data_IF_399819145681
#
_entry.id   IF_399819145681
#
_cell.length_a   1.000
_cell.length_b   1.000
_cell.length_c   1.000
_cell.angle_alpha   90.00
_cell.angle_beta   90.00
_cell.angle_gamma   90.00
#
_symmetry.space_group_name_H-M   'P 1'
#
loop_
_entity.id
_entity.type
_entity.pdbx_description
1 polymer ?
#
# COMPACT_ATOMS: atom_id res chain seq x y z
N UNK A 1 32.36 -12.23 -4.66
CA UNK A 1 31.40 -11.27 -4.17
C UNK A 1 29.96 -11.02 -5.11
N UNK A 2 28.81 -11.91 -4.88
CA UNK A 2 27.34 -11.27 -4.63
C UNK A 2 27.02 -10.07 -4.16
N UNK A 3 26.32 -9.13 -5.28
CA UNK A 3 25.90 -7.75 -4.89
C UNK A 3 24.70 -7.66 -4.01
N UNK A 4 25.25 -7.28 -2.84
CA UNK A 4 24.03 -7.23 -1.93
C UNK A 4 22.53 -6.99 -2.10
N UNK A 5 21.49 -7.29 -2.28
CA UNK A 5 20.22 -6.14 -2.49
C UNK A 5 20.42 -4.99 -2.04
N UNK A 6 20.18 -4.25 -2.68
CA UNK A 6 20.11 -2.81 -2.03
C UNK A 6 18.76 -2.54 -1.37
N UNK A 7 18.62 -2.68 -0.08
CA UNK A 7 17.49 -2.41 0.43
C UNK A 7 17.20 -0.92 0.54
N UNK A 8 16.39 -0.37 0.20
CA UNK A 8 16.00 1.15 0.42
C UNK A 8 15.03 1.30 1.59
N UNK A 9 15.42 1.87 2.40
CA UNK A 9 13.66 2.42 2.98
C UNK A 9 13.19 3.51 2.96
N UNK A 10 12.09 4.04 3.27
CA UNK A 10 11.36 5.07 3.40
C UNK A 10 10.38 5.30 4.32
N UNK A 11 10.18 6.71 4.44
CA UNK A 11 9.64 7.47 5.73
C UNK A 11 8.40 6.95 5.55
N UNK A 12 7.26 6.21 6.48
CA UNK A 12 5.88 6.07 6.50
C UNK A 12 5.16 6.02 7.82
N UNK A 13 3.98 6.34 7.68
CA UNK A 13 3.06 6.14 8.59
C UNK A 13 2.55 5.10 8.34
N UNK A 14 2.28 4.40 9.89
CA UNK A 14 1.35 3.36 9.64
C UNK A 14 -0.67 3.75 9.80
N UNK A 15 -1.26 2.94 9.50
CA UNK A 15 -2.78 3.31 9.98
C UNK A 15 -2.87 3.01 10.98
N UNK A 16 -4.14 3.37 11.73
CA UNK A 16 -4.34 3.26 13.57
C UNK A 16 -5.59 2.44 12.99
N UNK A 17 -5.99 1.35 11.99
CA UNK A 17 -6.50 0.26 11.93
C UNK A 17 -6.26 -0.58 10.54
N UNK A 18 -7.27 -1.70 11.03
CA UNK A 18 -6.58 -2.90 10.14
C UNK A 18 -5.78 -3.63 10.87
N UNK A 19 -4.93 -4.57 10.18
CA UNK A 19 -4.08 -5.50 10.96
C UNK A 19 -2.66 -4.78 11.06
N UNK A 20 -1.65 -5.09 12.47
CA UNK A 20 -0.76 -4.46 12.68
C UNK A 20 0.63 -5.20 11.67
N UNK A 21 1.11 -3.86 11.09
CA UNK A 21 2.20 -4.92 10.47
C UNK A 21 2.84 -5.56 10.99
N UNK A 22 3.29 -6.98 10.66
CA UNK A 22 4.33 -8.09 11.08
C UNK A 22 5.43 -7.29 11.78
N UNK A 23 6.51 -7.95 12.20
CA UNK A 23 7.96 -7.74 12.86
C UNK A 23 8.77 -8.21 11.20
N UNK A 24 8.17 -9.00 10.94
CA UNK A 24 8.79 -9.24 9.74
C UNK A 24 8.42 -8.90 8.32
N UNK A 25 7.13 -7.81 8.60
CA UNK A 25 6.78 -7.14 7.50
C UNK A 25 6.02 -7.67 6.45
N UNK A 26 5.58 -6.91 5.58
CA UNK A 26 4.60 -7.58 4.03
C UNK A 26 5.30 -7.68 2.75
N UNK A 27 5.84 -8.75 2.61
CA UNK A 27 6.68 -8.71 1.26
C UNK A 27 5.53 -9.45 0.04
N UNK A 28 5.69 -8.41 -0.90
CA UNK A 28 4.86 -8.32 -1.93
C UNK A 28 5.42 -7.75 -3.26
N UNK A 29 4.63 -7.60 -4.52
CA UNK A 29 4.93 -6.88 -5.68
C UNK A 29 4.31 -5.34 -5.30
N UNK A 30 4.75 -4.63 -5.33
CA UNK A 30 3.90 -3.43 -5.83
C UNK A 30 3.32 -3.20 -6.86
N UNK A 31 1.73 -2.74 -6.51
CA UNK A 31 0.84 -2.48 -8.27
C UNK A 31 0.21 -1.05 -7.85
N UNK A 32 0.36 -0.23 -9.34
CA UNK A 32 -0.45 0.90 -8.97
C UNK A 32 -1.96 0.64 -9.11
N UNK A 33 -3.10 1.12 -8.06
CA UNK A 33 -4.45 0.75 -8.33
C UNK A 33 -5.15 0.95 -9.39
N UNK A 34 -6.20 0.23 -9.47
CA UNK A 34 -6.81 1.38 -10.64
C UNK A 34 -8.39 0.99 -10.48
N UNK A 35 -9.41 1.90 -10.22
CA UNK A 35 -8.60 3.46 -10.11
C UNK A 35 -7.63 3.52 -9.04
N UNK A 36 -7.11 4.56 -9.62
CA UNK A 36 -5.67 5.06 -8.49
C UNK A 36 -5.85 5.59 -7.11
N UNK A 37 -7.33 6.23 -6.98
CA UNK A 37 -8.17 7.15 -5.61
C UNK A 37 -8.04 5.57 -5.15
N UNK A 38 -8.91 4.23 -5.61
CA UNK A 38 -9.50 3.06 -5.03
C UNK A 38 -10.75 3.43 -4.33
N UNK A 39 -11.56 4.59 -4.88
CA UNK A 39 -13.41 4.98 -4.20
C UNK A 39 -14.09 4.25 -5.11
N UNK A 40 -13.64 3.27 -5.99
CA UNK A 40 -14.69 2.30 -6.34
C UNK A 40 -13.66 0.84 -6.59
N UNK A 41 -14.86 0.05 -6.86
CA UNK A 41 -13.64 -1.31 -6.52
C UNK A 41 -12.67 -0.99 -7.41
N UNK A 42 -11.70 -1.84 -7.02
CA UNK A 42 -10.30 -1.72 -7.86
C UNK A 42 -10.34 -3.74 -8.45
N UNK A 43 -9.28 -3.19 -9.84
CA UNK A 43 -8.70 -4.52 -10.32
C UNK A 43 -7.79 -4.99 -9.63
N UNK A 44 -8.13 -6.50 -9.51
CA UNK A 44 -7.14 -7.34 -8.30
C UNK A 44 -5.79 -7.64 -9.12
N UNK A 45 -4.46 -7.69 -8.65
CA UNK A 45 -3.43 -7.83 -8.73
C UNK A 45 -3.70 -9.01 -9.78
N UNK A 46 -2.71 -8.95 -11.06
CA UNK A 46 -2.89 -10.00 -12.43
C UNK A 46 -2.35 -11.48 -11.30
N UNK A 47 -3.25 -12.10 -11.55
CA UNK A 47 -2.89 -13.82 -11.36
C UNK A 47 -1.99 -14.29 -11.60
N UNK A 48 -0.57 -13.91 -11.12
CA UNK A 48 0.33 -14.45 -10.95
C UNK A 48 0.89 -15.86 -10.09
N UNK A 49 1.84 -16.51 -10.88
CA UNK A 49 2.23 -17.63 -9.98
C UNK A 49 3.07 -17.43 -8.86
N UNK A 50 3.23 -16.22 -8.42
CA UNK A 50 4.20 -15.76 -7.80
C UNK A 50 3.80 -16.86 -6.38
N UNK A 51 5.04 -16.82 -5.34
CA UNK A 51 4.68 -17.04 -4.03
C UNK A 51 4.56 -15.90 -3.09
N UNK A 52 4.66 -15.19 -3.51
CA UNK A 52 4.66 -13.41 -2.94
C UNK A 52 3.26 -12.91 -2.99
N UNK A 53 2.85 -11.97 -1.84
CA UNK A 53 1.30 -11.18 -2.08
C UNK A 53 1.61 -9.65 -2.99
N UNK A 54 0.62 -9.19 -3.33
CA UNK A 54 0.56 -7.87 -4.15
C UNK A 54 -0.04 -6.81 -2.93
N UNK A 55 0.65 -5.53 -3.05
CA UNK A 55 0.57 -4.72 -2.31
C UNK A 55 0.50 -3.17 -3.19
N UNK A 56 -0.78 -2.81 -2.82
CA UNK A 56 -1.51 -1.71 -3.60
C UNK A 56 -0.74 -0.31 -3.26
N UNK A 57 -0.58 0.61 -4.35
CA UNK A 57 -0.23 1.77 -4.32
C UNK A 57 -1.52 2.74 -4.67
N UNK A 58 -1.98 3.38 -3.52
CA UNK A 58 -3.47 3.98 -4.32
C UNK A 58 -2.84 5.92 -3.54
N UNK A 59 -3.52 6.36 -4.13
CA UNK A 59 -3.52 8.06 -4.36
C UNK A 59 -4.27 8.17 -3.23
N UNK A 60 -4.29 9.27 -2.55
CA UNK A 60 -4.68 10.50 -1.22
C UNK A 60 -5.76 10.70 -1.90
N UNK A 61 -6.86 11.88 -1.39
CA UNK A 61 -8.31 12.25 -1.44
C UNK A 61 -9.27 11.80 -2.42
N UNK A 62 -10.28 12.22 -2.55
CA UNK A 62 -11.88 11.52 -3.03
C UNK A 62 -12.50 10.56 -2.15
N UNK A 63 -12.24 10.06 -1.17
CA UNK A 63 -12.68 9.14 -0.31
C UNK A 63 -12.31 8.78 0.60
N UNK A 64 -12.54 8.51 1.95
CA UNK A 64 -11.69 7.93 3.13
C UNK A 64 -11.08 7.34 2.93
N UNK A 65 -9.99 7.16 4.40
CA UNK A 65 -8.88 5.67 3.66
C UNK A 65 -9.39 4.60 4.35
N UNK A 66 -10.29 4.05 4.85
CA UNK A 66 -10.84 2.66 5.00
C UNK A 66 -11.64 2.22 4.04
N UNK A 67 -12.37 2.94 3.14
CA UNK A 67 -13.03 2.58 2.08
C UNK A 67 -11.99 2.40 1.18
N UNK A 68 -10.72 2.81 1.16
CA UNK A 68 -9.63 2.76 -0.25
C UNK A 68 -8.77 1.36 0.41
N UNK A 69 -8.72 1.04 1.28
CA UNK A 69 -7.89 -0.16 2.04
C UNK A 69 -9.01 -1.31 1.81
N UNK A 70 -10.29 -1.48 2.02
CA UNK A 70 -11.01 -2.12 1.97
C UNK A 70 -11.14 -2.79 0.49
N UNK A 71 -11.32 -1.37 -0.82
CA UNK A 71 -11.57 -2.10 -1.68
C UNK A 71 -10.16 -3.38 -2.15
N UNK A 72 -9.06 -2.53 -1.92
CA UNK A 72 -7.68 -3.17 -2.34
C UNK A 72 -7.63 -4.84 -1.32
N UNK A 73 -8.56 -4.64 -0.03
CA UNK A 73 -8.23 -5.75 0.10
C UNK A 73 -9.35 -6.86 -0.57
N UNK A 74 -10.71 -6.03 -0.97
CA UNK A 74 -11.68 -7.34 -1.51
C UNK A 74 -11.27 -7.65 -3.48
N UNK A 75 -10.06 -6.70 -3.32
CA UNK A 75 -9.27 -7.12 -4.70
C UNK A 75 -8.40 -8.10 -4.93
N UNK A 76 -7.80 -8.65 -3.65
CA UNK A 76 -6.95 -9.34 -3.43
C UNK A 76 -5.69 -8.69 -2.80
N UNK A 77 -5.43 -7.52 -2.62
CA UNK A 77 -4.05 -7.14 -2.00
C UNK A 77 -3.80 -7.79 -0.54
N UNK A 78 -2.90 -7.81 -0.37
CA UNK A 78 -2.26 -8.01 1.14
C UNK A 78 -1.69 -7.05 2.17
N UNK A 79 -1.46 -5.90 1.26
CA UNK A 79 -0.89 -4.76 2.26
C UNK A 79 -1.41 -3.48 1.34
N UNK A 80 -1.53 -2.12 1.53
CA UNK A 80 -1.46 -0.95 1.04
C UNK A 80 -1.09 0.26 1.55
N UNK A 81 -0.45 0.89 0.43
CA UNK A 81 0.17 2.17 0.71
C UNK A 81 -0.18 3.21 -0.28
N UNK A 82 -0.91 4.07 1.08
CA UNK A 82 -1.62 5.47 0.64
C UNK A 82 -0.44 6.53 0.26
N UNK A 83 -0.11 7.03 -0.85
CA UNK A 83 0.66 7.77 -0.70
C UNK A 83 -0.38 9.71 -0.92
N UNK A 84 0.45 10.45 -0.78
CA UNK A 84 0.35 11.55 -0.58
C UNK A 84 0.24 12.50 -2.35
N UNK A 85 0.08 13.80 -2.34
CA UNK A 85 -0.18 14.11 -3.44
C UNK A 85 0.11 15.61 -3.55
N UNK A 86 0.84 16.35 -4.12
CA UNK A 86 1.64 17.63 -3.70
C UNK A 86 1.90 17.87 -2.50
N UNK A 87 1.87 16.91 -1.55
CA UNK A 87 2.94 17.10 -0.28
C UNK A 87 3.91 16.00 0.42
N UNK A 88 4.74 16.57 1.01
CA UNK A 88 5.67 15.38 1.70
C UNK A 88 5.28 14.73 3.17
N UNK A 89 4.51 15.76 3.37
CA UNK A 89 3.81 15.55 5.08
C UNK A 89 3.24 14.20 5.06
N UNK A 90 3.81 13.08 6.20
CA UNK A 90 2.99 12.38 6.79
C UNK A 90 1.70 12.19 7.34
N UNK A 91 0.45 11.55 7.40
CA UNK A 91 -0.48 11.45 7.84
C UNK A 91 -1.05 10.05 8.18
N UNK A 92 -1.32 10.40 9.73
CA UNK A 92 -1.92 9.00 10.66
C UNK A 92 -3.13 9.17 9.49
N UNK A 93 -3.61 7.97 8.74
CA UNK A 93 -4.82 7.16 8.54
C UNK A 93 -5.83 6.70 9.68
N UNK A 94 -6.88 7.63 9.89
CA UNK A 94 -7.71 7.29 10.58
C UNK A 94 -8.87 6.91 10.12
N UNK A 95 -9.87 6.09 10.37
CA UNK A 95 -11.14 5.27 10.26
C UNK A 95 -11.87 6.27 10.05
N UNK A 96 -12.98 6.53 9.05
CA UNK A 96 -14.01 7.43 9.46
C UNK A 96 -15.79 6.73 10.25
N UNK A 97 -15.57 5.29 9.39
CA UNK A 97 -16.70 4.45 9.46
C UNK A 97 -16.66 3.23 10.35
N UNK A 98 -17.06 2.84 11.30
CA UNK A 98 -16.58 2.00 12.59
C UNK A 98 -16.70 0.54 11.45
N UNK A 99 -18.29 0.54 11.00
CA UNK A 99 -18.24 -1.08 10.36
C UNK A 99 -17.58 -1.09 9.16
N UNK A 100 -16.75 -0.06 8.32
CA UNK A 100 -15.71 -0.51 7.26
C UNK A 100 -14.77 -0.84 8.01
N UNK A 101 -14.34 0.22 8.83
CA UNK A 101 -13.08 -0.69 10.16
C UNK A 101 -13.15 -1.81 10.50
N UNK A 102 -14.16 -2.71 10.81
CA UNK A 102 -14.13 -3.89 11.06
C UNK A 102 -13.91 -5.10 10.59
N UNK A 103 -14.06 -4.99 9.14
CA UNK A 103 -14.01 -5.35 7.65
C UNK A 103 -12.20 -5.33 7.42
N UNK A 104 -11.44 -4.77 8.05
CA UNK A 104 -10.43 -4.44 7.08
C UNK A 104 -9.24 -5.10 8.46
N UNK A 105 -8.67 -5.89 7.36
CA UNK A 105 -7.61 -7.25 7.82
C UNK A 105 -5.96 -7.00 7.35
N UNK A 106 -6.42 -6.27 6.59
CA UNK A 106 -4.75 -6.08 5.87
C UNK A 106 -4.37 -5.03 6.46
N UNK A 107 -2.94 -5.06 6.70
CA UNK A 107 -2.14 -3.86 7.02
C UNK A 107 -2.31 -2.83 6.01
N UNK A 108 -1.67 -1.13 6.22
CA UNK A 108 -1.77 -0.33 5.51
C UNK A 108 -0.68 0.74 6.05
N UNK A 109 -0.30 1.35 5.04
CA UNK A 109 0.80 2.81 5.41
C UNK A 109 0.56 3.96 4.63
N UNK A 110 0.87 4.90 5.21
CA UNK A 110 1.00 6.45 4.53
C UNK A 110 2.27 6.80 3.97
N UNK A 111 2.73 7.29 2.71
CA UNK A 111 3.84 7.79 2.46
C UNK A 111 4.11 9.20 1.35
N UNK A 112 4.93 9.41 1.81
CA UNK A 112 4.94 10.85 1.24
C UNK A 112 4.77 11.11 -0.74
N UNK A 113 4.64 12.38 -1.37
CA UNK A 113 4.75 12.12 -2.77
C UNK A 113 5.98 11.98 -3.48
N UNK A 114 7.32 12.34 -2.79
CA UNK A 114 8.36 11.93 -3.10
C UNK A 114 8.28 10.37 -3.30
N UNK A 115 8.05 9.77 -2.11
CA UNK A 115 7.94 7.85 -1.84
C UNK A 115 7.45 7.64 -2.99
N UNK A 116 6.70 7.93 -3.44
CA UNK A 116 5.70 7.64 -4.45
C UNK A 116 6.31 7.50 -5.53
N UNK A 117 7.04 8.55 -5.94
CA UNK A 117 7.65 9.18 -7.26
C UNK A 117 8.66 7.59 -7.44
N UNK A 118 9.57 7.38 -6.20
CA UNK A 118 10.78 6.34 -6.33
C UNK A 118 10.00 5.26 -6.10
N UNK A 119 9.02 4.94 -5.97
CA UNK A 119 8.29 4.03 -5.47
C UNK A 119 7.83 3.36 -7.09
N UNK A 120 7.28 4.24 -7.85
CA UNK A 120 6.80 4.28 -9.00
C UNK A 120 8.12 3.82 -10.27
N UNK A 121 9.62 4.22 -10.09
CA UNK A 121 10.51 3.88 -10.74
C UNK A 121 10.82 2.87 -10.12
N UNK A 122 10.79 2.48 -8.96
CA UNK A 122 10.71 0.70 -8.76
C UNK A 122 9.65 0.34 -9.38
N UNK A 123 8.45 0.22 -9.54
CA UNK A 123 7.25 -0.74 -10.06
C UNK A 123 8.13 -1.20 -11.44
N UNK A 124 8.89 -0.53 -12.28
CA UNK A 124 9.53 -0.56 -13.76
C UNK A 124 10.31 -1.60 -13.97
N UNK A 125 10.72 -2.54 -12.91
CA UNK A 125 12.03 -3.92 -12.95
C UNK A 125 11.70 -4.60 -11.76
N UNK A 126 10.47 -4.99 -11.37
CA UNK A 126 9.98 -6.36 -10.92
C UNK A 126 10.74 -6.19 -9.75
N UNK A 127 10.70 -5.27 -8.45
CA UNK A 127 11.36 -4.80 -7.46
C UNK A 127 10.21 -5.71 -6.41
N UNK A 128 10.80 -6.56 -5.29
CA UNK A 128 10.06 -6.81 -4.17
C UNK A 128 9.97 -6.03 -3.13
N UNK A 129 8.77 -5.55 -2.93
CA UNK A 129 8.97 -4.73 -1.86
C UNK A 129 8.88 -5.18 -0.12
N UNK A 130 8.99 -5.27 0.57
CA UNK A 130 9.38 -5.26 2.26
C UNK A 130 8.26 -4.08 2.84
N UNK A 131 7.29 -4.44 3.49
CA UNK A 131 6.94 -3.55 3.95
C UNK A 131 6.81 -3.42 5.71
N UNK A 132 7.58 -3.09 6.11
CA UNK A 132 7.80 -3.32 7.45
C UNK A 132 7.41 -2.03 8.50
#
# INVERSE_FOLDING_TARGET
PHPSPCTVDFSDAPALFGAPLSEDGVRGYLIEARPPNACQPIEGPMISNHSLGSIALIRRFDCTFDLKVLHAQQAGYQAVIVHNVHSNDLVHMVHVYDDIRQQIEIPSVFVSEATSKDLRVILSGEPKLILS
#
